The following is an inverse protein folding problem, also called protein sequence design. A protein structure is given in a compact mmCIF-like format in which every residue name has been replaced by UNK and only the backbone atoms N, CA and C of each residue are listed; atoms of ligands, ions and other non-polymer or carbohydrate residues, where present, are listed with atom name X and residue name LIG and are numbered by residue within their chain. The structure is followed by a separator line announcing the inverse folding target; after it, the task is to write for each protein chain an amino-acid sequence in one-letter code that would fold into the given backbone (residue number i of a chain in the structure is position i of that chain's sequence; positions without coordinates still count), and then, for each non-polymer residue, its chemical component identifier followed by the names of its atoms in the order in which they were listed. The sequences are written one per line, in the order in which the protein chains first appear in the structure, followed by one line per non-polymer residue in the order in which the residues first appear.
data_IF_317716275128
#
_entry.id   IF_317716275128
#
_cell.length_a   1.000
_cell.length_b   1.000
_cell.length_c   1.000
_cell.angle_alpha   90.00
_cell.angle_beta   90.00
_cell.angle_gamma   90.00
#
_symmetry.space_group_name_H-M   'P 1'
#
loop_
_entity.id
_entity.type
_entity.pdbx_description
1 polymer ?
#
# COMPACT_ATOMS: atom_id res chain seq x y z
N UNK A 1 3.74 5.05 15.76
CA UNK A 1 2.78 5.21 14.97
C UNK A 1 1.54 5.15 15.94
N UNK A 2 1.21 5.06 17.16
CA UNK A 2 -0.04 6.04 17.65
C UNK A 2 -0.57 7.53 17.46
N UNK A 3 0.94 8.35 17.69
CA UNK A 3 1.02 9.79 17.95
C UNK A 3 0.36 10.50 16.41
N UNK A 4 0.77 9.69 15.02
CA UNK A 4 0.33 10.09 13.86
C UNK A 4 -0.87 10.22 13.15
N UNK A 5 -1.11 8.53 14.13
CA UNK A 5 -3.00 8.45 14.01
C UNK A 5 -3.75 9.39 14.79
N UNK A 6 -2.90 9.94 15.95
CA UNK A 6 -3.69 9.97 17.11
C UNK A 6 -4.17 12.04 15.80
N UNK A 7 -2.86 12.31 15.43
CA UNK A 7 -3.17 13.62 14.86
C UNK A 7 -3.74 13.88 13.46
N UNK A 8 -3.32 12.66 12.82
CA UNK A 8 -4.55 12.25 11.20
C UNK A 8 -5.86 12.39 11.73
N UNK A 9 -6.69 11.78 12.55
CA UNK A 9 -7.61 11.96 13.40
C UNK A 9 -8.53 13.32 13.75
N UNK A 10 -7.21 14.15 14.63
CA UNK A 10 -7.87 15.31 15.53
C UNK A 10 -7.96 16.50 13.97
N UNK A 11 -6.64 15.86 13.01
CA UNK A 11 -6.90 16.99 11.68
C UNK A 11 -8.45 16.69 11.18
N UNK A 12 -7.92 15.77 10.59
CA UNK A 12 -9.48 15.25 10.04
C UNK A 12 -10.49 15.81 10.24
N UNK A 13 -10.89 16.09 11.65
CA UNK A 13 -12.08 16.58 12.54
C UNK A 13 -12.48 17.79 12.39
N UNK A 14 -11.44 18.35 12.01
CA UNK A 14 -11.60 20.27 11.40
C UNK A 14 -11.73 20.49 10.34
N UNK A 15 -13.04 20.82 9.95
CA UNK A 15 -13.69 20.94 8.46
C UNK A 15 -13.09 22.40 8.09
N UNK A 16 -12.86 22.65 7.16
CA UNK A 16 -12.98 23.77 5.89
C UNK A 16 -11.85 25.09 6.37
N UNK A 17 -10.76 24.69 6.49
CA UNK A 17 -9.34 25.13 6.75
C UNK A 17 -8.15 25.11 5.31
N UNK A 18 -7.90 25.84 4.63
CA UNK A 18 -6.65 25.39 3.95
C UNK A 18 -5.22 25.85 5.06
N UNK A 19 -5.55 25.66 6.10
CA UNK A 19 -4.32 25.82 7.09
C UNK A 19 -4.55 24.15 7.37
N UNK A 20 -5.79 23.68 7.40
CA UNK A 20 -5.29 22.40 7.39
C UNK A 20 -4.40 21.53 6.49
N UNK A 21 -4.43 21.98 5.16
CA UNK A 21 -3.47 21.04 4.34
C UNK A 21 -1.97 21.67 4.22
N UNK A 22 -1.92 22.46 5.37
CA UNK A 22 -0.43 22.59 5.68
C UNK A 22 0.37 21.85 6.88
N UNK A 23 -0.92 21.52 7.86
CA UNK A 23 -0.52 21.18 8.99
C UNK A 23 -0.77 18.88 8.74
N UNK A 24 -1.23 18.77 7.73
CA UNK A 24 -0.98 17.38 7.32
C UNK A 24 0.41 17.47 6.37
N UNK A 25 0.31 18.05 5.90
CA UNK A 25 1.90 18.71 5.15
C UNK A 25 3.47 18.53 6.16
N UNK A 26 2.74 19.09 6.90
CA UNK A 26 3.99 19.01 7.97
C UNK A 26 4.08 18.05 9.19
N UNK A 27 3.04 16.91 8.91
CA UNK A 27 3.27 15.84 9.89
C UNK A 27 4.08 14.83 10.17
N UNK A 28 5.30 14.83 10.78
CA UNK A 28 6.12 14.11 10.74
C UNK A 28 5.71 12.40 10.57
N UNK A 29 6.65 12.08 9.95
CA UNK A 29 5.68 10.69 9.19
C UNK A 29 7.21 9.50 9.93
N UNK A 30 6.32 8.63 10.08
CA UNK A 30 7.70 7.27 10.97
C UNK A 30 8.65 6.69 9.17
N UNK A 31 9.75 6.16 9.58
CA UNK A 31 10.51 5.49 8.58
C UNK A 31 9.84 4.53 7.96
N UNK A 32 9.32 3.67 9.05
CA UNK A 32 8.47 2.32 8.26
C UNK A 32 7.01 1.92 8.73
N UNK A 33 6.12 1.49 8.55
CA UNK A 33 4.94 0.70 8.90
C UNK A 33 4.38 -0.01 9.02
N UNK A 34 3.56 -0.95 9.44
CA UNK A 34 3.31 -2.49 9.60
C UNK A 34 2.25 -2.43 8.62
N UNK A 35 2.39 -3.35 7.94
CA UNK A 35 2.05 -3.92 6.30
C UNK A 35 1.75 -5.48 6.56
N UNK A 36 0.83 -5.88 6.07
CA UNK A 36 -0.02 -7.36 6.12
C UNK A 36 0.69 -7.66 4.09
N UNK A 37 1.85 -8.82 4.14
CA UNK A 37 2.50 -8.91 2.67
C UNK A 37 2.17 -10.41 2.47
N UNK A 38 2.73 -10.36 0.95
CA UNK A 38 2.67 -11.80 0.38
C UNK A 38 4.93 -11.63 0.65
N UNK A 39 4.81 -13.08 -0.32
CA UNK A 39 6.69 -12.74 -0.55
C UNK A 39 7.00 -13.46 -1.31
N UNK A 40 7.74 -13.33 -2.51
CA UNK A 40 8.02 -13.14 -3.80
C UNK A 40 8.73 -15.21 -3.90
N UNK A 41 9.24 -15.29 -2.64
CA UNK A 41 9.60 -16.52 -2.45
C UNK A 41 8.96 -18.01 -2.23
N UNK A 42 7.30 -17.79 -2.16
CA UNK A 42 6.49 -18.04 -1.75
C UNK A 42 5.57 -18.56 -2.84
N UNK A 43 6.06 -18.40 -3.79
CA UNK A 43 4.90 -18.19 -4.84
C UNK A 43 4.33 -19.10 -5.54
N UNK A 44 5.22 -20.23 -5.05
CA UNK A 44 5.00 -21.75 -5.54
C UNK A 44 4.60 -22.85 -4.44
N UNK A 45 4.25 -22.16 -3.00
CA UNK A 45 4.27 -22.80 -2.10
C UNK A 45 2.68 -23.46 -1.96
N UNK A 46 2.16 -23.30 -2.90
CA UNK A 46 0.62 -24.15 -3.38
C UNK A 46 0.46 -25.07 -4.64
N UNK A 47 1.95 -24.90 -4.99
CA UNK A 47 1.75 -25.89 -6.16
C UNK A 47 1.28 -27.00 -6.54
N UNK A 48 0.41 -27.17 -7.41
CA UNK A 48 -0.03 -28.91 -7.36
C UNK A 48 -1.19 -28.93 -6.38
N UNK A 49 -2.04 -27.88 -5.59
CA UNK A 49 -2.92 -27.47 -5.11
C UNK A 49 -4.29 -27.05 -5.53
N UNK A 50 -5.30 -27.88 -5.66
CA UNK A 50 -6.50 -27.17 -5.87
C UNK A 50 -6.79 -25.94 -5.41
N UNK A 51 -7.94 -24.85 -5.88
CA UNK A 51 -8.06 -23.57 -5.26
C UNK A 51 -8.59 -23.69 -3.85
N UNK A 52 -9.61 -24.63 -3.60
CA UNK A 52 -10.28 -24.68 -2.49
C UNK A 52 -9.42 -25.35 -1.47
N UNK A 53 -8.46 -25.95 -1.77
CA UNK A 53 -7.57 -26.41 -0.67
C UNK A 53 -6.50 -25.27 -0.07
N UNK A 54 -6.37 -24.39 -0.82
CA UNK A 54 -5.39 -23.02 -0.68
C UNK A 54 -5.59 -22.60 0.34
N UNK A 55 -5.11 -22.32 1.80
CA UNK A 55 -5.57 -21.07 2.81
C UNK A 55 -4.53 -20.47 2.63
N UNK A 56 -5.54 -19.06 2.50
CA UNK A 56 -4.45 -17.85 2.43
C UNK A 56 -4.10 -17.01 3.39
N UNK A 57 -4.38 -17.37 4.40
CA UNK A 57 -3.69 -18.03 5.63
C UNK A 57 -2.49 -17.89 5.84
N UNK A 58 -1.34 -18.74 4.79
CA UNK A 58 -0.50 -19.38 5.37
C UNK A 58 0.61 -18.57 4.27
N UNK A 59 0.24 -17.73 3.61
CA UNK A 59 1.15 -16.56 2.59
C UNK A 59 1.37 -15.40 3.30
N UNK A 60 0.35 -15.10 3.98
CA UNK A 60 0.20 -13.81 4.90
C UNK A 60 1.35 -12.99 5.72
N UNK A 61 2.07 -12.54 5.77
CA UNK A 61 2.95 -12.02 6.57
C UNK A 61 2.56 -11.35 7.33
N UNK A 62 2.89 -10.32 8.69
CA UNK A 62 2.65 -9.07 9.58
C UNK A 62 4.09 -8.87 9.35
N UNK A 63 4.72 -7.84 8.53
CA UNK A 63 6.14 -7.24 8.93
C UNK A 63 5.91 -5.50 8.68
N UNK A 64 7.10 -4.99 8.80
CA UNK A 64 7.59 -3.60 9.04
C UNK A 64 8.10 -3.35 7.51
N UNK A 65 7.49 -2.38 6.85
CA UNK A 65 8.11 -2.17 5.73
C UNK A 65 8.21 -0.80 5.58
N UNK A 66 9.48 -0.25 4.61
CA UNK A 66 9.68 1.33 4.81
C UNK A 66 8.66 2.31 3.84
N UNK A 67 8.20 3.17 4.20
CA UNK A 67 7.69 4.32 3.34
C UNK A 67 8.23 4.61 2.23
N UNK A 68 7.66 4.31 0.96
CA UNK A 68 8.02 4.54 -0.02
C UNK A 68 8.57 6.35 -0.12
N UNK A 69 9.53 6.97 -1.36
CA UNK A 69 9.83 7.80 -1.53
C UNK A 69 8.54 8.08 -2.88
N UNK A 70 8.60 9.01 -2.61
CA UNK A 70 7.07 9.02 -3.97
C UNK A 70 7.97 9.66 -5.46
N UNK A 71 6.98 9.01 -6.71
CA UNK A 71 7.70 9.24 -7.58
C UNK A 71 6.83 10.07 -8.39
N UNK A 72 6.91 10.95 -9.90
CA UNK A 72 6.10 11.77 -10.31
C UNK A 72 5.08 11.07 -10.51
N UNK A 73 3.38 12.36 -10.12
CA UNK A 73 2.48 11.40 -10.21
C UNK A 73 1.87 10.82 -8.97
N UNK A 74 2.24 10.41 -7.67
CA UNK A 74 2.30 9.49 -6.97
C UNK A 74 1.67 10.43 -5.84
N UNK A 75 0.84 9.26 -4.58
CA UNK A 75 0.60 10.05 -3.38
C UNK A 75 0.73 9.14 -2.46
N UNK A 76 1.26 9.78 -1.18
CA UNK A 76 1.04 8.74 0.08
C UNK A 76 -0.59 9.26 0.83
N UNK A 77 -0.90 8.01 1.14
CA UNK A 77 -2.09 8.13 1.52
C UNK A 77 -2.03 7.02 3.55
N UNK A 78 -2.49 8.06 4.31
CA UNK A 78 -2.79 7.46 5.23
C UNK A 78 -4.04 6.16 5.58
N UNK A 79 -3.84 5.20 5.00
CA UNK A 79 -5.42 4.12 4.95
C UNK A 79 -6.10 4.17 6.12
N UNK A 80 -6.93 4.58 6.09
CA UNK A 80 -7.76 4.46 7.47
C UNK A 80 -9.09 3.39 7.47
N UNK A 81 -9.23 2.61 6.30
CA UNK A 81 -10.00 1.75 6.16
C UNK A 81 -9.71 0.87 4.55
N UNK A 82 -9.99 -0.18 4.52
CA UNK A 82 -9.58 -0.97 3.51
C UNK A 82 -10.77 -1.99 3.66
N UNK A 83 -10.96 -2.69 2.64
CA UNK A 83 -12.08 -4.03 2.29
C UNK A 83 -11.10 -5.53 1.81
N UNK A 84 -11.63 -6.45 2.69
CA UNK A 84 -11.14 -7.85 1.71
C UNK A 84 -12.37 -8.00 0.83
N UNK A 85 -11.57 -8.26 -0.44
CA UNK A 85 -12.47 -8.78 -1.68
C UNK A 85 -11.87 -9.77 -2.35
N UNK A 86 -12.54 -10.40 -2.91
CA UNK A 86 -12.08 -11.70 -4.25
C UNK A 86 -10.07 -11.24 -4.35
N UNK A 87 -9.91 -10.35 -5.16
CA UNK A 87 -8.74 -9.70 -5.31
C UNK A 87 -7.55 -10.13 -4.06
N UNK A 88 -8.18 -9.95 -3.00
CA UNK A 88 -6.90 -10.05 -1.63
C UNK A 88 -7.26 -11.34 -1.51
N UNK A 89 -8.20 -12.33 -1.66
CA UNK A 89 -8.47 -13.79 -1.40
C UNK A 89 -7.13 -14.16 -2.76
N UNK A 90 -7.56 -14.14 -3.93
CA UNK A 90 -6.79 -14.69 -5.21
C UNK A 90 -5.32 -14.49 -5.06
N UNK A 91 -5.06 -12.93 -4.62
CA UNK A 91 -3.73 -12.54 -4.47
C UNK A 91 -2.92 -13.40 -3.51
N UNK A 92 -3.44 -13.75 -2.50
CA UNK A 92 -3.04 -14.50 -1.27
C UNK A 92 -2.81 -16.11 -1.59
N UNK A 93 -3.64 -16.83 -2.65
CA UNK A 93 -3.28 -17.77 -3.13
C UNK A 93 -2.54 -17.59 -4.26
N UNK A 94 -1.63 -16.92 -4.77
CA UNK A 94 -1.08 -16.60 -6.30
C UNK A 94 -2.19 -17.31 -7.08
N UNK A 95 -3.35 -16.93 -7.47
CA UNK A 95 -4.37 -17.22 -8.68
C UNK A 95 -4.73 -15.59 -9.21
N UNK A 96 -5.38 -15.84 -10.44
CA UNK A 96 -4.80 -16.65 -11.51
C UNK A 96 -3.58 -16.97 -11.52
N UNK A 97 -2.93 -15.56 -11.78
CA UNK A 97 -1.26 -15.71 -12.25
C UNK A 97 -0.95 -15.17 -10.27
N UNK A 98 0.38 -15.39 -10.40
CA UNK A 98 0.93 -14.70 -9.10
C UNK A 98 1.11 -12.71 -9.75
N UNK A 99 0.34 -11.98 -8.35
CA UNK A 99 0.95 -10.46 -9.01
C UNK A 99 2.40 -10.21 -8.83
N UNK A 100 3.33 -11.23 -8.50
CA UNK A 100 4.87 -10.72 -8.55
C UNK A 100 5.38 -10.85 -10.08
N UNK A 101 4.56 -11.87 -10.80
CA UNK A 101 4.88 -11.91 -12.42
C UNK A 101 4.46 -10.39 -13.03
N UNK A 102 3.02 -9.74 -12.71
CA UNK A 102 3.22 -8.97 -13.22
C UNK A 102 3.73 -7.36 -12.84
N UNK A 103 4.18 -7.07 -11.36
CA UNK A 103 5.27 -6.41 -10.82
C UNK A 103 6.51 -6.53 -11.81
N UNK A 104 7.45 -7.90 -11.64
CA UNK A 104 8.25 -7.91 -12.22
C UNK A 104 8.04 -7.39 -13.92
N UNK A 105 7.27 -8.20 -14.60
CA UNK A 105 7.03 -7.29 -16.04
C UNK A 105 7.00 -6.10 -15.98
N UNK A 106 6.36 -5.10 -14.93
CA UNK A 106 5.44 -3.73 -15.04
C UNK A 106 7.43 -3.32 -14.45
N UNK A 107 7.68 -3.38 -14.09
CA UNK A 107 9.66 -2.96 -13.56
C UNK A 107 10.29 -3.06 -14.97
N UNK A 108 10.12 -4.11 -15.69
CA UNK A 108 10.65 -4.06 -17.09
C UNK A 108 10.49 -2.46 -18.16
N UNK A 109 9.72 -1.68 -17.77
CA UNK A 109 9.32 -0.96 -18.96
C UNK A 109 10.22 0.47 -18.50
N UNK A 110 10.55 0.46 -17.20
CA UNK A 110 11.59 2.17 -16.66
C UNK A 110 11.76 1.98 -15.54
N UNK A 111 12.97 2.60 -15.38
CA UNK A 111 13.78 2.24 -14.53
C UNK A 111 12.98 2.98 -13.06
N UNK A 112 12.00 4.41 -13.14
CA UNK A 112 11.13 3.76 -12.52
C UNK A 112 9.57 3.33 -12.06
N UNK A 113 9.87 2.09 -12.80
CA UNK A 113 8.58 1.11 -12.29
C UNK A 113 9.04 0.10 -11.73
N UNK A 114 10.95 -0.09 -11.81
CA UNK A 114 11.53 -1.15 -11.22
C UNK A 114 11.85 -1.40 -10.06
N UNK A 115 11.20 -0.03 -9.37
CA UNK A 115 11.37 -0.16 -7.88
C UNK A 115 9.66 -0.74 -7.34
N UNK A 116 9.08 -0.81 -7.85
CA UNK A 116 7.69 -1.61 -7.63
C UNK A 116 8.10 -3.20 -7.76
N UNK A 117 8.96 -3.75 -7.97
CA UNK A 117 9.61 -5.23 -8.30
C UNK A 117 10.04 -5.80 -7.06
N UNK A 118 9.71 -5.61 -5.50
CA UNK A 118 10.01 -5.79 -4.45
C UNK A 118 9.90 -7.65 -4.28
N UNK A 119 10.61 -8.08 -3.36
CA UNK A 119 10.38 -8.93 -2.89
C UNK A 119 9.43 -9.37 -1.84
N UNK A 120 8.53 -8.49 -1.60
CA UNK A 120 7.71 -8.53 -0.92
C UNK A 120 6.21 -7.44 -1.88
N UNK A 121 4.93 -7.85 -1.60
CA UNK A 121 3.66 -7.05 -1.73
C UNK A 121 2.93 -7.10 -0.83
N UNK A 122 2.65 -5.59 -0.39
CA UNK A 122 1.61 -5.24 0.30
C UNK A 122 -0.38 -5.70 -0.34
N UNK A 123 -0.70 -6.73 0.37
CA UNK A 123 -1.81 -7.29 -0.25
C UNK A 123 -3.39 -6.01 0.32
N UNK A 124 -4.01 -5.93 -0.83
CA UNK A 124 -5.24 -5.06 -0.86
C UNK A 124 -5.25 -4.41 -1.68
N UNK A 125 -6.23 -4.07 -2.63
CA UNK A 125 -7.03 -3.34 -3.62
C UNK A 125 -7.37 -2.01 -3.39
N UNK A 126 -8.07 -1.96 -2.45
CA UNK A 126 -9.08 -0.79 -1.82
C UNK A 126 -8.61 -0.22 -0.52
N UNK A 127 -8.62 1.52 -1.04
CA UNK A 127 -8.44 1.93 0.17
C UNK A 127 -9.66 3.07 0.48
N UNK A 128 -9.76 3.70 1.68
CA UNK A 128 -10.25 5.26 2.48
C UNK A 128 -9.50 5.60 3.14
N UNK A 129 -9.05 6.62 2.80
CA UNK A 129 -7.84 7.33 3.67
C UNK A 129 -7.41 8.99 3.37
N UNK A 130 -6.77 9.53 4.03
CA UNK A 130 -6.46 10.91 4.01
C UNK A 130 -5.08 11.12 3.58
N UNK A 131 -5.05 11.66 2.25
CA UNK A 131 -3.28 12.29 1.34
C UNK A 131 -2.83 13.04 2.89
N UNK A 132 -0.92 12.17 2.61
CA UNK A 132 0.12 13.18 3.65
C UNK A 132 1.09 13.32 2.65
N UNK A 133 1.25 13.33 1.56
CA UNK A 133 2.04 13.52 0.88
C UNK A 133 1.65 13.35 -0.62
N UNK A 134 2.30 14.00 -1.63
CA UNK A 134 2.30 13.96 -2.95
C UNK A 134 3.74 14.59 -3.67
N UNK A 135 3.89 13.58 -4.42
CA UNK A 135 5.03 13.38 -5.63
C UNK A 135 4.83 14.47 -6.97
N UNK A 136 6.00 14.87 -7.24
CA UNK A 136 6.08 15.76 -8.16
C UNK A 136 5.07 15.46 -9.61
N UNK A 137 4.42 16.91 -9.68
CA UNK A 137 3.04 16.82 -10.83
C UNK A 137 1.70 16.24 -10.41
N UNK A 138 1.54 16.13 -9.35
CA UNK A 138 -0.11 15.88 -8.60
C UNK A 138 -0.32 16.81 -8.45
N UNK A 139 -1.30 17.54 -9.21
CA UNK A 139 -2.22 18.63 -9.27
C UNK A 139 -3.39 18.44 -8.53
N UNK A 140 -4.32 17.27 -8.63
CA UNK A 140 -5.45 16.95 -8.64
C UNK A 140 -5.43 16.65 -7.07
N UNK A 141 -4.54 16.09 -6.48
CA UNK A 141 -4.86 16.12 -4.71
C UNK A 141 -3.28 16.97 -4.13
N UNK A 142 -3.97 17.00 -2.62
CA UNK A 142 -3.03 17.86 -1.82
C UNK A 142 -3.17 17.31 -0.64
N UNK A 143 -2.09 17.39 0.28
CA UNK A 143 -2.10 16.92 2.05
C UNK A 143 -3.71 17.36 2.29
N UNK A 144 -4.26 16.22 3.09
CA UNK A 144 -5.54 16.40 3.97
C UNK A 144 -6.87 16.24 3.41
N UNK A 145 -6.76 16.02 1.42
CA UNK A 145 -8.03 15.28 0.52
C UNK A 145 -8.35 13.53 1.26
#
# INVERSE_FOLDING_TARGET
MRHIVEAIRSLSGQEGSAAVSADFAALELPESFRAVTLRKEETEMFAGMASADKDPRKSLHVQEVPIPELGPGEALVAVMASSVNYNTVWSSIFEPVSTFSFLERYGRLSPLAERHDLPYHIIGSDLAGVVLRTGPGVNSWKPGD
#
